data_IF_210060920517
#
_entry.id   IF_210060920517
#
_cell.length_a   1.000
_cell.length_b   1.000
_cell.length_c   1.000
_cell.angle_alpha   90.00
_cell.angle_beta   90.00
_cell.angle_gamma   90.00
#
_symmetry.space_group_name_H-M   'P 1'
#
loop_
_entity.id
_entity.type
_entity.pdbx_description
1 polymer ?
#
# COMPACT_ATOMS: atom_id res chain seq x y z
N UNK A 1 6.99 16.52 2.31
CA UNK A 1 5.61 17.40 1.94
C UNK A 1 5.02 15.69 1.10
N UNK A 2 3.98 15.61 1.29
CA UNK A 2 3.65 14.54 0.50
C UNK A 2 2.72 15.26 -0.81
N UNK A 3 3.70 14.69 -2.03
CA UNK A 3 3.40 14.53 -3.23
C UNK A 3 2.47 14.51 -4.25
N UNK A 4 1.83 12.96 -3.37
CA UNK A 4 0.72 12.53 -3.87
C UNK A 4 -0.46 13.42 -3.41
N UNK A 5 -0.54 14.30 -2.18
CA UNK A 5 -1.56 15.10 -2.10
C UNK A 5 -1.82 16.66 -2.83
N UNK A 6 -0.89 16.80 -3.52
CA UNK A 6 -0.24 18.16 -4.48
C UNK A 6 -0.70 17.81 -6.39
N UNK A 7 -1.03 16.47 -6.29
CA UNK A 7 -1.42 16.02 -7.85
C UNK A 7 -3.01 16.40 -7.62
N UNK A 8 -3.60 16.72 -8.66
CA UNK A 8 -5.26 17.12 -9.12
C UNK A 8 -5.49 15.79 -9.42
N UNK A 9 -6.49 14.98 -8.55
CA UNK A 9 -7.25 13.26 -8.72
C UNK A 9 -8.56 13.37 -9.51
N UNK A 10 -9.05 14.74 -9.60
CA UNK A 10 -9.98 14.81 -10.72
C UNK A 10 -11.85 14.67 -10.22
N UNK A 11 -11.65 14.61 -8.50
CA UNK A 11 -12.60 14.05 -7.32
C UNK A 11 -11.98 13.13 -6.86
N UNK A 12 -11.09 11.96 -7.42
CA UNK A 12 -10.58 10.82 -6.42
C UNK A 12 -10.20 11.32 -5.37
N UNK A 13 -9.76 12.25 -4.76
CA UNK A 13 -9.13 12.69 -3.65
C UNK A 13 -10.25 12.66 -2.02
N UNK A 14 -11.34 11.88 -2.20
CA UNK A 14 -12.25 11.62 -1.51
C UNK A 14 -12.31 10.11 -1.14
N UNK A 15 -11.75 8.95 -1.80
CA UNK A 15 -11.45 7.95 -1.93
C UNK A 15 -10.00 7.62 -1.31
N UNK A 16 -8.95 8.73 -1.01
CA UNK A 16 -7.64 7.89 -1.15
C UNK A 16 -7.61 8.56 0.41
N UNK A 17 -6.94 7.72 1.14
CA UNK A 17 -6.16 7.71 2.18
C UNK A 17 -4.15 7.82 1.87
N UNK A 18 -3.63 8.63 2.19
CA UNK A 18 -2.44 8.86 2.17
C UNK A 18 -1.56 9.24 3.74
N UNK A 19 -0.87 8.28 3.47
CA UNK A 19 0.48 8.19 4.30
C UNK A 19 1.15 8.48 4.47
N UNK A 20 2.43 9.29 5.29
CA UNK A 20 4.06 9.31 5.04
C UNK A 20 4.85 8.34 5.22
N UNK A 21 5.72 7.98 4.23
CA UNK A 21 6.54 6.59 4.89
C UNK A 21 7.84 6.84 5.95
N UNK A 22 7.66 8.20 6.83
CA UNK A 22 9.09 8.50 7.55
C UNK A 22 8.82 7.87 9.01
N UNK A 23 7.53 7.67 9.18
CA UNK A 23 7.36 6.34 10.60
C UNK A 23 7.35 5.17 10.29
N UNK A 24 7.87 4.32 9.50
CA UNK A 24 7.25 3.49 9.17
C UNK A 24 9.22 2.91 8.42
N UNK A 25 9.38 1.36 8.39
CA UNK A 25 10.88 0.23 8.17
C UNK A 25 10.32 0.35 5.92
N UNK A 26 11.05 0.45 6.06
CA UNK A 26 11.45 0.28 4.22
C UNK A 26 10.97 -0.95 4.14
N UNK A 27 9.94 -1.58 2.79
CA UNK A 27 10.51 -2.78 2.12
C UNK A 27 11.46 -3.22 1.90
N UNK A 28 11.63 -4.78 2.18
CA UNK A 28 10.58 -5.81 2.23
C UNK A 28 9.92 -6.01 3.40
N UNK A 29 10.17 -4.94 4.66
CA UNK A 29 9.17 -5.56 5.75
C UNK A 29 7.76 -4.85 5.83
N UNK A 30 7.42 -5.85 6.04
CA UNK A 30 5.56 -5.76 6.50
C UNK A 30 5.28 -4.79 7.41
N UNK A 31 5.89 -4.08 7.71
CA UNK A 31 5.40 -3.27 9.20
C UNK A 31 4.37 -2.11 8.86
N UNK A 32 4.78 -1.28 7.62
CA UNK A 32 4.34 -0.18 7.16
C UNK A 32 2.41 -0.83 6.67
N UNK A 33 2.43 -2.34 5.78
CA UNK A 33 1.30 -2.50 5.55
C UNK A 33 0.28 -3.35 6.96
N UNK A 34 1.19 -3.92 7.64
CA UNK A 34 0.40 -4.18 8.90
C UNK A 34 -0.02 -2.85 9.90
N UNK A 35 0.59 -1.52 9.45
CA UNK A 35 0.37 -0.84 10.55
C UNK A 35 -1.13 -0.12 10.04
N UNK A 36 -1.19 -0.15 8.48
CA UNK A 36 -2.28 0.47 7.83
C UNK A 36 -3.32 -0.41 7.92
N UNK A 37 -3.28 -1.88 8.09
CA UNK A 37 -4.37 -2.62 8.69
C UNK A 37 -4.80 -2.42 9.41
N UNK A 38 -3.88 -2.35 10.91
CA UNK A 38 -4.51 -2.25 12.64
C UNK A 38 -5.24 -1.10 12.22
N UNK A 39 -4.53 -0.34 11.47
CA UNK A 39 -5.10 1.55 12.06
C UNK A 39 -6.49 1.65 11.40
N UNK A 40 -6.76 1.21 10.71
CA UNK A 40 -8.12 1.21 9.92
C UNK A 40 -8.69 -0.48 9.68
N UNK A 41 -8.55 -1.00 10.89
CA UNK A 41 -9.28 -2.26 11.39
C UNK A 41 -9.85 -3.19 10.34
N UNK A 42 -8.94 -3.48 9.06
CA UNK A 42 -9.25 -4.21 8.16
C UNK A 42 -8.74 -5.89 8.46
N UNK A 43 -9.88 -6.65 7.75
CA UNK A 43 -9.36 -7.65 7.68
C UNK A 43 -8.07 -8.20 6.42
N UNK A 44 -7.03 -8.78 6.52
CA UNK A 44 -6.02 -9.41 5.53
C UNK A 44 -6.18 -9.90 4.57
N UNK A 45 -7.34 -10.86 4.63
CA UNK A 45 -8.05 -11.30 3.54
C UNK A 45 -8.47 -10.96 2.48
N UNK A 46 -9.19 -9.47 2.87
CA UNK A 46 -9.61 -8.26 2.17
C UNK A 46 -8.81 -7.16 1.70
N UNK A 47 -8.12 -7.72 1.67
CA UNK A 47 -6.42 -6.54 1.61
C UNK A 47 -5.95 -7.12 -0.04
N UNK A 48 -5.93 -6.38 -0.54
CA UNK A 48 -4.60 -6.78 -1.65
C UNK A 48 -3.40 -5.56 -1.98
N UNK A 49 -2.69 -5.75 -2.38
CA UNK A 49 -1.20 -4.96 -2.26
C UNK A 49 -0.96 -5.31 -3.83
N UNK A 50 -0.97 -3.47 -4.33
CA UNK A 50 -0.61 -3.25 -5.95
C UNK A 50 0.40 -2.81 -6.22
N UNK A 51 1.39 -3.81 -7.08
CA UNK A 51 3.15 -2.69 -6.69
C UNK A 51 3.60 -3.19 -8.52
N UNK A 52 4.97 -3.21 -8.37
CA UNK A 52 5.45 -3.31 -9.98
C UNK A 52 7.13 -4.34 -9.35
N UNK A 53 7.23 -4.54 -8.33
CA UNK A 53 8.47 -4.86 -7.94
C UNK A 53 8.44 -6.32 -7.63
N UNK A 54 9.35 -6.91 -7.19
CA UNK A 54 9.41 -8.10 -6.90
C UNK A 54 9.52 -7.66 -4.81
N UNK A 55 10.45 -6.73 -4.50
CA UNK A 55 10.19 -6.14 -3.28
C UNK A 55 8.51 -5.87 -2.40
N UNK A 56 7.95 -5.46 -3.50
CA UNK A 56 6.36 -5.59 -3.12
C UNK A 56 5.55 -6.59 -3.04
N UNK A 57 6.09 -7.73 -3.93
CA UNK A 57 5.17 -8.91 -3.63
C UNK A 57 6.20 -9.48 -2.17
N UNK A 58 7.12 -9.92 -1.84
CA UNK A 58 7.70 -10.44 -0.56
C UNK A 58 7.20 -9.34 0.43
N UNK A 59 7.48 -7.92 0.31
CA UNK A 59 6.46 -7.60 1.09
C UNK A 59 4.80 -7.67 1.26
N UNK A 60 3.79 -8.32 0.44
CA UNK A 60 2.75 -8.50 0.26
C UNK A 60 2.68 -10.25 1.47
N UNK A 61 3.78 -10.97 0.69
CA UNK A 61 3.57 -12.46 1.35
C UNK A 61 4.02 -12.60 2.97
N UNK A 62 4.85 -11.91 3.01
CA UNK A 62 5.29 -11.26 4.93
C UNK A 62 3.99 -10.50 5.63
N UNK A 63 3.22 -9.47 5.10
CA UNK A 63 1.99 -9.28 5.64
C UNK A 63 0.87 -10.08 5.34
N UNK A 64 1.20 -11.54 4.94
CA UNK A 64 -0.07 -12.32 4.28
C UNK A 64 -1.32 -11.88 3.84
N UNK A 65 -0.82 -11.17 2.63
CA UNK A 65 -1.80 -10.48 1.81
C UNK A 65 -2.10 -11.01 0.35
N UNK A 66 -3.01 -9.94 0.10
CA UNK A 66 -2.76 -10.92 -1.65
C UNK A 66 -2.13 -9.51 -2.65
N UNK A 67 -1.06 -10.05 -3.76
CA UNK A 67 -0.68 -9.48 -4.19
C UNK A 67 -0.85 -9.78 -5.93
N UNK A 68 -1.23 -7.83 -6.39
CA UNK A 68 -1.50 -8.14 -8.08
C UNK A 68 -0.09 -7.13 -8.33
N UNK A 69 0.42 -7.76 -9.62
CA UNK A 69 1.41 -6.65 -10.36
C UNK A 69 1.14 -5.89 -11.08
N UNK A 70 0.82 -4.78 -11.38
CA UNK A 70 0.29 -3.98 -12.08
C UNK A 70 0.62 -4.01 -13.75
N UNK A 71 1.45 -4.73 -13.78
CA UNK A 71 2.08 -4.52 -15.31
C UNK A 71 1.27 -5.71 -16.37
N UNK A 72 0.99 -6.66 -15.52
CA UNK A 72 -0.18 -7.35 -15.74
C UNK A 72 -1.33 -6.67 -16.61
N UNK A 73 -1.49 -5.80 -15.86
CA UNK A 73 -3.07 -5.16 -16.49
C UNK A 73 -3.07 -4.02 -17.81
N UNK A 74 -1.57 -4.09 -18.14
CA UNK A 74 -1.21 -2.74 -19.16
C UNK A 74 -1.01 -3.94 -20.48
#
# INVERSE_FOLDING_TARGET
LNKIKQTEWHALESYLTCYFADEITAKPEPDALNQLIATNSLNRREVVMIGNSSIDELTAEAAGVDYFNSTTFI
#
